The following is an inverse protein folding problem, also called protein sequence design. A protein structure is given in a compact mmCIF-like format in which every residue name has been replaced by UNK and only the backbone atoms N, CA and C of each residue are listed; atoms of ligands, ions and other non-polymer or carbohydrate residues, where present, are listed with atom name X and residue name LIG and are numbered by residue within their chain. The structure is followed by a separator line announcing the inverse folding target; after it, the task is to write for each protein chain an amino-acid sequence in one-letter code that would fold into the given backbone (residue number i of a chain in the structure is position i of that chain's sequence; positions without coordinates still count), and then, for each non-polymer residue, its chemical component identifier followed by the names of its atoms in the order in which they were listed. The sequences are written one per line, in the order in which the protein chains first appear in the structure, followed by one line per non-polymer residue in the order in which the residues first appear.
data_IF_072726576231
#
_entry.id   IF_072726576231
#
_cell.length_a   1.000
_cell.length_b   1.000
_cell.length_c   1.000
_cell.angle_alpha   90.00
_cell.angle_beta   90.00
_cell.angle_gamma   90.00
#
_symmetry.space_group_name_H-M   'P 1'
#
loop_
_entity.id
_entity.type
_entity.pdbx_description
1 polymer ?
#
# COMPACT_ATOMS: atom_id res chain seq x y z
N UNK A 1 14.85 -21.55 -38.80
CA UNK A 1 13.86 -22.05 -38.00
C UNK A 1 14.16 -21.75 -36.70
N UNK A 2 12.81 -21.12 -36.32
CA UNK A 2 12.60 -20.87 -34.64
C UNK A 2 11.71 -21.44 -33.93
N UNK A 3 11.72 -21.39 -32.76
CA UNK A 3 11.00 -21.98 -31.64
C UNK A 3 12.12 -22.94 -30.55
N UNK A 4 12.64 -22.88 -29.62
CA UNK A 4 11.69 -22.55 -28.89
C UNK A 4 11.91 -23.75 -27.30
N UNK A 5 11.78 -23.57 -26.42
CA UNK A 5 11.25 -22.89 -25.48
C UNK A 5 11.60 -22.92 -23.75
N UNK A 6 11.92 -21.61 -22.95
CA UNK A 6 11.45 -21.28 -21.87
C UNK A 6 11.24 -22.37 -20.70
N UNK A 7 12.46 -22.81 -19.80
CA UNK A 7 12.46 -23.12 -18.74
C UNK A 7 12.88 -22.23 -17.94
N UNK A 8 12.20 -20.94 -17.95
CA UNK A 8 12.22 -19.89 -16.94
C UNK A 8 11.37 -20.42 -15.54
N UNK A 9 11.39 -21.41 -14.77
CA UNK A 9 11.01 -21.48 -13.79
C UNK A 9 10.67 -20.72 -12.92
N UNK A 10 9.75 -19.48 -13.08
CA UNK A 10 9.35 -18.22 -12.60
C UNK A 10 9.55 -18.17 -10.76
N UNK A 11 10.90 -18.03 -10.57
CA UNK A 11 11.57 -18.08 -9.25
C UNK A 11 10.53 -17.46 -8.12
N UNK A 12 9.55 -17.67 -7.39
CA UNK A 12 9.31 -16.95 -6.36
C UNK A 12 10.33 -16.52 -5.27
N UNK A 13 10.95 -15.33 -5.73
CA UNK A 13 11.76 -14.96 -4.98
C UNK A 13 13.14 -13.63 -5.45
N UNK A 14 12.24 -12.97 -4.92
CA UNK A 14 13.15 -11.57 -4.95
C UNK A 14 12.61 -10.34 -4.34
N UNK A 15 12.25 -10.40 -3.24
CA UNK A 15 11.76 -9.99 -1.73
C UNK A 15 12.22 -8.49 -1.61
N UNK A 16 13.48 -7.83 -2.00
CA UNK A 16 14.47 -7.17 -1.69
C UNK A 16 13.80 -5.85 -2.23
N UNK A 17 13.21 -5.48 -3.29
CA UNK A 17 12.75 -4.63 -3.89
C UNK A 17 11.41 -4.16 -4.56
N UNK A 18 10.50 -4.12 -3.44
CA UNK A 18 8.96 -4.01 -4.10
C UNK A 18 8.86 -3.13 -5.54
N UNK A 19 8.09 -3.08 -6.38
CA UNK A 19 7.86 -2.64 -7.53
C UNK A 19 7.19 -1.01 -7.40
N UNK A 20 6.48 -0.91 -5.88
CA UNK A 20 5.92 0.18 -5.27
C UNK A 20 7.36 0.85 -4.83
N UNK A 21 8.47 0.07 -4.77
CA UNK A 21 9.81 0.69 -4.16
C UNK A 21 10.40 1.53 -4.90
N UNK A 22 10.61 1.14 -5.81
CA UNK A 22 10.82 1.69 -6.95
C UNK A 22 10.56 2.74 -8.14
N UNK A 23 9.32 2.26 -8.09
CA UNK A 23 8.26 3.28 -8.71
C UNK A 23 8.23 4.43 -7.73
N UNK A 24 8.40 4.73 -6.43
CA UNK A 24 8.45 5.96 -5.66
C UNK A 24 9.53 6.52 -5.92
N UNK A 25 10.82 6.25 -6.40
CA UNK A 25 12.16 6.92 -5.83
C UNK A 25 12.14 8.46 -7.02
N UNK A 26 11.67 8.24 -8.03
CA UNK A 26 11.28 9.16 -8.87
C UNK A 26 10.57 10.49 -8.93
N UNK A 27 9.47 9.94 -8.42
CA UNK A 27 8.20 11.18 -7.73
C UNK A 27 9.19 11.59 -6.43
N UNK A 28 9.48 10.82 -5.52
CA UNK A 28 9.95 11.50 -4.45
C UNK A 28 11.28 12.79 -4.96
N UNK A 29 12.21 12.56 -5.97
CA UNK A 29 13.26 12.87 -5.87
C UNK A 29 12.44 14.18 -6.95
N UNK A 30 11.56 14.44 -7.60
CA UNK A 30 10.71 15.10 -8.06
C UNK A 30 10.28 16.11 -7.01
N UNK A 31 9.91 15.81 -5.67
CA UNK A 31 9.00 16.35 -5.11
C UNK A 31 10.16 17.06 -3.76
N UNK A 32 11.55 16.45 -4.06
CA UNK A 32 12.63 16.73 -3.17
C UNK A 32 12.46 16.41 -1.78
N UNK A 33 12.30 15.16 -1.97
CA UNK A 33 11.91 14.22 -0.90
C UNK A 33 12.96 13.12 -0.48
N UNK A 34 13.18 12.67 0.73
CA UNK A 34 14.39 11.84 0.91
C UNK A 34 13.70 10.38 1.43
N UNK A 35 14.01 9.61 0.27
CA UNK A 35 13.30 8.23 0.87
C UNK A 35 14.45 7.18 1.29
N UNK A 36 13.77 6.49 2.58
CA UNK A 36 14.99 5.60 3.03
C UNK A 36 14.44 4.21 3.28
N UNK A 37 14.55 3.48 2.70
CA UNK A 37 14.39 1.84 2.17
C UNK A 37 13.89 1.26 4.01
N UNK A 38 13.06 0.49 4.41
CA UNK A 38 12.89 -0.01 5.62
C UNK A 38 12.28 -1.52 4.87
N UNK A 39 13.28 -2.26 4.77
CA UNK A 39 12.76 -3.54 4.00
C UNK A 39 12.79 -4.58 5.31
N UNK A 40 11.75 -5.17 5.65
CA UNK A 40 11.46 -6.28 6.23
C UNK A 40 10.66 -7.95 5.89
N UNK A 41 11.71 -8.94 6.04
CA UNK A 41 11.11 -10.01 5.39
C UNK A 41 10.17 -10.77 6.48
N UNK A 42 10.10 -10.29 7.78
CA UNK A 42 9.10 -11.36 8.72
C UNK A 42 9.09 -10.11 9.47
N UNK A 43 8.28 -11.01 10.92
CA UNK A 43 7.28 -9.70 11.40
C UNK A 43 8.08 -9.52 12.72
N UNK A 44 9.86 -10.06 13.06
CA UNK A 44 10.23 -9.83 14.40
C UNK A 44 10.85 -8.60 14.22
N UNK A 45 11.70 -8.33 12.77
CA UNK A 45 12.22 -7.13 12.14
C UNK A 45 11.31 -5.61 12.14
N UNK A 46 9.88 -5.51 12.19
CA UNK A 46 9.05 -4.59 12.18
C UNK A 46 9.60 -3.67 13.36
N UNK A 47 9.77 -3.98 14.88
CA UNK A 47 10.45 -3.06 15.60
C UNK A 47 11.58 -2.53 15.66
N UNK A 48 12.58 -2.99 14.76
CA UNK A 48 13.78 -2.21 14.27
C UNK A 48 13.72 -1.62 13.58
N UNK A 49 13.12 -1.93 11.93
CA UNK A 49 12.64 -0.82 10.91
C UNK A 49 12.28 0.51 11.35
N UNK A 50 11.14 0.73 12.46
CA UNK A 50 10.81 1.49 13.63
C UNK A 50 11.17 2.30 13.82
N UNK A 51 12.20 1.72 14.71
CA UNK A 51 13.57 2.38 15.51
C UNK A 51 14.64 2.74 14.36
N UNK A 52 14.67 2.22 13.05
CA UNK A 52 15.43 2.82 12.39
C UNK A 52 14.99 3.99 11.29
N UNK A 53 13.83 4.27 11.22
CA UNK A 53 13.02 5.42 11.14
C UNK A 53 13.03 6.22 11.89
N UNK A 54 13.19 6.47 12.91
CA UNK A 54 13.64 7.02 13.91
C UNK A 54 14.85 7.68 13.97
N UNK A 55 15.19 7.05 14.33
CA UNK A 55 17.10 7.01 13.85
C UNK A 55 17.46 8.24 12.89
N UNK A 56 16.82 7.46 11.92
CA UNK A 56 17.13 8.61 10.41
C UNK A 56 16.39 9.47 10.20
N UNK A 57 15.82 10.04 11.75
CA UNK A 57 14.60 11.40 11.51
C UNK A 57 13.70 11.55 10.22
N UNK A 58 13.42 10.09 10.28
CA UNK A 58 11.86 9.88 9.06
C UNK A 58 10.69 10.76 9.54
N UNK A 59 10.34 11.84 8.35
CA UNK A 59 8.92 12.34 8.98
C UNK A 59 8.05 12.06 8.91
N UNK A 60 7.54 10.88 7.97
CA UNK A 60 6.24 10.13 7.79
C UNK A 60 7.26 8.45 6.69
N UNK A 61 5.63 8.21 6.96
CA UNK A 61 6.67 6.29 6.23
C UNK A 61 5.13 6.14 4.96
N UNK A 62 5.48 5.76 4.52
CA UNK A 62 4.73 5.04 3.13
C UNK A 62 5.01 3.52 3.34
N UNK A 63 4.11 2.60 3.73
CA UNK A 63 4.03 1.48 3.92
C UNK A 63 3.57 0.64 2.08
N UNK A 64 4.21 -0.02 1.70
CA UNK A 64 4.24 -0.66 0.88
C UNK A 64 3.01 -2.04 1.40
N UNK A 65 2.55 -2.30 -0.08
CA UNK A 65 1.93 -3.35 -0.24
C UNK A 65 2.36 -4.77 -0.22
N UNK A 66 2.38 -5.89 1.39
CA UNK A 66 2.65 -7.52 0.82
C UNK A 66 1.77 -8.40 1.49
N UNK A 67 1.58 -9.47 1.24
CA UNK A 67 1.18 -10.45 2.38
C UNK A 67 1.61 -10.17 3.97
N UNK A 68 2.77 -10.25 3.97
CA UNK A 68 3.40 -10.01 5.16
C UNK A 68 3.40 -8.51 6.15
N UNK A 69 2.85 -7.39 5.14
CA UNK A 69 1.97 -6.14 5.92
C UNK A 69 0.44 -6.45 5.95
N UNK A 70 0.00 -6.96 4.58
CA UNK A 70 -1.54 -6.89 5.30
C UNK A 70 -2.08 -7.87 6.25
N UNK A 71 -1.18 -8.79 6.61
CA UNK A 71 -1.40 -9.95 7.98
C UNK A 71 -1.25 -9.29 9.04
N UNK A 72 -0.33 -8.44 9.21
CA UNK A 72 -0.20 -7.98 10.42
C UNK A 72 0.02 -6.46 10.54
N UNK A 73 -1.14 -5.83 9.95
CA UNK A 73 -1.55 -4.16 9.85
C UNK A 73 -1.53 -3.78 10.96
N UNK A 74 -2.41 -4.61 11.90
CA UNK A 74 -2.57 -4.18 13.22
C UNK A 74 -1.45 -3.87 14.16
N UNK A 75 -0.13 -4.82 14.03
CA UNK A 75 0.91 -4.40 14.49
C UNK A 75 1.91 -3.12 14.43
N UNK A 76 1.91 -2.84 12.51
CA UNK A 76 2.32 -1.82 12.28
C UNK A 76 2.08 -0.42 12.45
N UNK A 77 0.20 -0.40 12.73
CA UNK A 77 -0.44 0.34 12.97
C UNK A 77 0.04 0.62 14.30
N UNK A 78 -0.36 0.26 15.08
CA UNK A 78 0.32 0.14 16.94
C UNK A 78 1.61 0.55 16.84
N UNK A 79 2.64 0.34 16.10
CA UNK A 79 4.31 0.61 16.22
C UNK A 79 4.35 1.96 15.61
N UNK A 80 3.58 2.79 14.85
CA UNK A 80 4.13 3.55 13.94
C UNK A 80 3.45 4.75 14.92
N UNK A 81 2.15 4.35 15.03
CA UNK A 81 1.51 5.35 16.74
C UNK A 81 2.43 5.49 17.79
N UNK A 82 3.14 4.82 18.25
CA UNK A 82 3.87 4.68 19.26
C UNK A 82 5.22 5.04 18.68
N UNK A 83 5.69 5.31 17.59
CA UNK A 83 6.90 6.38 17.11
C UNK A 83 6.58 7.56 16.66
N UNK A 84 5.34 7.92 16.70
CA UNK A 84 5.19 9.20 16.57
C UNK A 84 5.30 9.44 15.17
N UNK A 85 4.90 8.59 14.17
CA UNK A 85 5.53 9.10 12.80
C UNK A 85 3.93 8.96 11.81
N UNK A 86 3.44 9.72 11.50
CA UNK A 86 2.49 9.32 10.36
C UNK A 86 2.57 8.82 9.26
N UNK A 87 1.62 7.90 8.38
CA UNK A 87 1.77 7.25 7.95
C UNK A 87 0.57 7.25 6.72
N UNK A 88 0.94 6.66 5.71
CA UNK A 88 0.11 6.28 4.99
C UNK A 88 0.41 5.05 4.10
N UNK A 89 -0.65 3.98 4.12
CA UNK A 89 -1.14 2.64 3.35
C UNK A 89 -2.35 2.45 2.16
N UNK A 90 -2.01 1.58 1.99
CA UNK A 90 -2.30 1.03 0.52
C UNK A 90 -3.85 0.88 0.82
N UNK A 91 -4.89 0.59 1.68
CA UNK A 91 -5.83 0.15 1.78
C UNK A 91 -6.79 0.57 2.96
N UNK A 92 -8.13 1.31 2.66
CA UNK A 92 -8.98 1.67 3.50
C UNK A 92 -9.05 1.43 5.27
N UNK A 93 -9.00 0.04 4.82
CA UNK A 93 -9.24 -0.76 5.92
C UNK A 93 -7.68 -1.45 6.59
N UNK A 94 -6.63 -0.10 6.43
CA UNK A 94 -5.54 -0.07 7.62
C UNK A 94 -6.07 1.20 8.54
N UNK A 95 -6.86 2.43 7.31
CA UNK A 95 -7.27 3.56 8.34
C UNK A 95 -8.26 3.30 9.17
N UNK A 96 -9.53 2.02 8.79
CA UNK A 96 -10.42 1.79 9.66
C UNK A 96 -10.07 1.37 10.87
N UNK A 97 -8.71 0.87 10.88
CA UNK A 97 -7.84 -0.01 11.77
C UNK A 97 -7.20 0.60 12.50
N UNK A 98 -7.23 2.34 12.35
CA UNK A 98 -6.47 3.32 13.21
C UNK A 98 -5.32 3.98 12.70
N UNK A 99 -4.88 3.36 11.59
CA UNK A 99 -3.81 3.88 10.43
C UNK A 99 -4.25 5.11 10.12
N UNK A 100 -3.74 6.30 9.69
CA UNK A 100 -4.15 7.83 9.73
C UNK A 100 -4.04 7.86 8.32
N UNK A 101 -3.80 7.46 7.09
CA UNK A 101 -4.47 7.67 5.92
C UNK A 101 -3.91 6.88 4.85
N UNK A 102 -4.99 6.49 3.73
CA UNK A 102 -4.63 5.59 2.28
C UNK A 102 -4.84 6.35 1.43
N UNK A 103 -4.42 5.59 0.42
CA UNK A 103 -4.79 6.29 -1.16
C UNK A 103 -4.66 5.05 -2.23
N UNK A 104 -5.52 4.47 -2.32
CA UNK A 104 -5.50 2.92 -3.05
C UNK A 104 -6.74 2.85 -3.63
N UNK A 105 -7.05 1.61 -4.02
CA UNK A 105 -8.04 1.28 -4.68
C UNK A 105 -9.09 1.00 -3.80
N UNK A 106 -10.79 0.98 -4.56
CA UNK A 106 -11.61 0.53 -3.98
C UNK A 106 -12.07 -0.74 -3.89
N UNK A 107 -12.23 -1.17 -2.46
CA UNK A 107 -12.10 -3.05 -2.15
C UNK A 107 -13.04 -3.54 -3.25
N UNK A 108 -14.32 -2.46 -3.11
CA UNK A 108 -15.63 -3.54 -3.35
C UNK A 108 -15.76 -3.33 -5.02
N UNK A 109 -14.98 -2.45 -5.58
CA UNK A 109 -14.85 -2.55 -6.56
C UNK A 109 -13.95 -3.51 -7.25
N UNK A 110 -12.88 -3.54 -6.55
CA UNK A 110 -12.38 -4.69 -7.05
C UNK A 110 -12.56 -6.10 -6.62
N UNK A 111 -13.27 -6.17 -5.89
CA UNK A 111 -13.96 -7.65 -5.88
C UNK A 111 -15.10 -7.78 -6.94
N UNK A 112 -15.69 -6.99 -7.40
CA UNK A 112 -16.89 -7.18 -8.30
C UNK A 112 -16.28 -7.13 -9.54
N UNK A 113 -15.46 -6.65 -9.87
CA UNK A 113 -14.45 -6.54 -11.24
C UNK A 113 -14.00 -7.96 -11.28
N UNK A 114 -13.56 -8.53 -10.18
CA UNK A 114 -12.78 -10.25 -10.02
C UNK A 114 -13.93 -10.99 -10.16
N UNK A 115 -15.16 -11.32 -9.36
CA UNK A 115 -16.20 -11.69 -10.45
C UNK A 115 -16.79 -11.43 -11.08
N UNK A 116 -16.70 -10.25 -11.90
CA UNK A 116 -17.52 -10.02 -13.32
C UNK A 116 -16.35 -10.97 -14.26
N UNK A 117 -15.42 -11.16 -14.16
CA UNK A 117 -13.87 -12.02 -14.89
C UNK A 117 -14.53 -13.15 -14.28
N UNK A 118 -14.27 -13.72 -13.47
CA UNK A 118 -14.93 -15.18 -13.23
C UNK A 118 -15.98 -15.72 -14.07
N UNK A 119 -17.44 -15.03 -14.06
CA UNK A 119 -18.33 -15.22 -14.79
C UNK A 119 -18.17 -15.42 -16.11
N UNK A 120 -17.26 -14.39 -16.30
CA UNK A 120 -16.78 -14.59 -18.09
C UNK A 120 -16.00 -16.33 -18.19
N UNK A 121 -15.15 -16.60 -17.77
CA UNK A 121 -14.65 -17.53 -17.47
C UNK A 121 -15.47 -18.96 -17.02
N UNK A 122 -16.49 -18.66 -16.19
CA UNK A 122 -17.36 -19.81 -16.02
C UNK A 122 -18.58 -19.63 -16.88
N UNK A 123 -18.45 -19.14 -17.73
CA UNK A 123 -19.32 -18.67 -19.15
C UNK A 123 -18.69 -19.66 -20.61
N UNK A 124 -17.13 -19.65 -20.46
CA UNK A 124 -16.60 -20.62 -21.32
C UNK A 124 -15.47 -20.09 -21.68
N UNK A 125 -15.38 -18.24 -21.49
CA UNK A 125 -14.10 -17.43 -22.12
C UNK A 125 -13.08 -17.96 -22.14
N UNK A 126 -12.36 -17.43 -22.49
CA UNK A 126 -10.59 -18.19 -21.96
C UNK A 126 -9.55 -16.66 -21.63
N UNK A 127 -9.25 -17.58 -20.59
CA UNK A 127 -8.44 -16.19 -19.71
C UNK A 127 -7.71 -15.82 -20.12
N UNK A 128 -6.78 -16.06 -21.31
CA UNK A 128 -6.12 -15.23 -22.28
C UNK A 128 -6.76 -14.35 -23.07
N UNK A 129 -7.96 -14.16 -23.34
CA UNK A 129 -9.00 -13.30 -24.59
C UNK A 129 -9.35 -12.45 -23.42
N UNK A 130 -9.20 -12.61 -22.62
CA UNK A 130 -10.16 -11.11 -21.21
C UNK A 130 -8.66 -10.53 -20.77
N UNK A 131 -9.27 -9.13 -21.39
CA UNK A 131 -8.21 -8.01 -21.44
C UNK A 131 -8.07 -7.61 -19.62
N UNK A 132 -6.77 -7.18 -19.52
CA UNK A 132 -6.46 -6.98 -18.11
C UNK A 132 -7.09 -5.40 -17.83
N UNK A 133 -8.11 -5.76 -16.73
CA UNK A 133 -8.60 -4.18 -16.56
C UNK A 133 -7.60 -3.43 -15.66
N UNK A 134 -7.53 -2.24 -15.60
CA UNK A 134 -6.68 -1.17 -14.44
C UNK A 134 -8.07 -0.81 -13.78
N UNK A 135 -7.67 -0.37 -12.42
CA UNK A 135 -8.46 0.04 -11.50
C UNK A 135 -9.08 1.77 -11.86
N UNK A 136 -10.47 1.56 -11.97
CA UNK A 136 -10.81 3.03 -12.30
C UNK A 136 -11.22 3.89 -11.22
N UNK A 137 -11.10 3.79 -10.37
CA UNK A 137 -12.10 4.33 -8.88
C UNK A 137 -10.72 4.35 -7.52
N UNK A 138 -10.03 5.28 -7.17
CA UNK A 138 -8.95 5.23 -5.83
C UNK A 138 -9.82 6.25 -4.70
N UNK A 139 -9.80 5.51 -3.88
CA UNK A 139 -10.02 6.47 -2.71
C UNK A 139 -8.94 6.77 -1.93
N UNK A 140 -9.17 8.51 -1.20
CA UNK A 140 -8.28 8.91 -0.64
C UNK A 140 -8.76 8.91 0.98
N UNK A 141 -8.48 7.95 1.97
CA UNK A 141 -9.44 7.48 3.09
C UNK A 141 -8.79 8.26 4.77
N UNK A 142 -8.98 9.11 5.37
CA UNK A 142 -8.15 9.92 6.17
C UNK A 142 -8.61 9.56 7.99
N UNK A 143 -8.26 9.52 8.83
CA UNK A 143 -8.80 9.22 9.68
C UNK A 143 -8.23 10.95 11.27
N UNK A 144 -9.52 11.20 11.15
CA UNK A 144 -9.23 12.03 11.54
C UNK A 144 -8.25 12.30 13.00
N UNK A 145 -9.34 11.44 13.96
CA UNK A 145 -9.08 10.63 15.01
C UNK A 145 -7.41 10.75 15.31
N UNK A 146 -6.54 10.00 14.34
CA UNK A 146 -5.37 9.46 14.41
C UNK A 146 -4.80 10.52 14.32
N UNK A 147 -5.06 11.37 13.29
CA UNK A 147 -4.37 12.76 13.03
C UNK A 147 -4.14 13.85 13.82
N UNK A 148 -5.62 13.76 14.55
CA UNK A 148 -5.17 14.46 15.93
C UNK A 148 -4.57 13.59 17.39
N UNK A 149 -4.46 12.64 17.29
CA UNK A 149 -3.67 12.15 18.07
C UNK A 149 -2.27 12.21 18.03
N UNK A 150 -1.75 12.59 16.30
CA UNK A 150 -0.35 12.80 16.20
C UNK A 150 0.06 14.16 15.99
N UNK A 151 -0.87 14.81 16.20
CA UNK A 151 -0.89 16.66 16.64
C UNK A 151 -1.16 17.25 15.33
N UNK A 152 -1.45 16.39 14.46
CA UNK A 152 -1.39 16.91 12.80
C UNK A 152 -2.70 17.69 12.56
N UNK A 153 -2.82 18.99 12.07
CA UNK A 153 -4.01 19.76 11.19
C UNK A 153 -3.89 19.06 9.97
N UNK A 154 -4.92 18.79 9.50
CA UNK A 154 -5.49 18.34 8.15
C UNK A 154 -5.61 19.82 7.38
N UNK A 155 -4.94 19.78 6.12
CA UNK A 155 -5.71 21.12 5.39
C UNK A 155 -6.74 20.55 5.35
N UNK A 156 -8.35 22.02 5.14
CA UNK A 156 -9.52 21.63 4.13
C UNK A 156 -9.62 21.26 3.05
N UNK A 157 -8.51 21.77 2.00
CA UNK A 157 -8.60 20.94 0.66
C UNK A 157 -8.14 19.61 0.43
N UNK A 158 -7.45 19.40 1.67
CA UNK A 158 -7.23 17.75 1.48
C UNK A 158 -8.40 17.20 1.79
N UNK A 159 -9.34 18.12 2.77
CA UNK A 159 -10.47 16.88 3.30
C UNK A 159 -11.37 16.58 2.29
N UNK A 160 -11.15 17.93 1.39
CA UNK A 160 -12.76 17.80 0.74
C UNK A 160 -12.22 17.06 -0.65
N UNK A 161 -11.14 16.54 -0.81
CA UNK A 161 -10.34 15.41 -1.30
C UNK A 161 -10.60 14.43 -1.15
N UNK A 162 -10.74 14.04 0.27
CA UNK A 162 -11.29 12.60 0.77
C UNK A 162 -12.40 12.06 0.02
N UNK A 163 -12.53 11.09 -0.46
CA UNK A 163 -13.41 10.09 -0.43
C UNK A 163 -14.13 9.58 0.59
N UNK A 164 -13.73 9.44 1.73
CA UNK A 164 -13.92 9.55 3.24
C UNK A 164 -13.31 10.09 4.29
N UNK A 165 -13.69 10.71 5.70
CA UNK A 165 -13.35 10.67 6.58
C UNK A 165 -13.52 9.70 7.61
N UNK A 166 -12.82 9.26 8.46
CA UNK A 166 -13.25 8.85 9.25
C UNK A 166 -13.12 9.43 11.02
N UNK A 167 -13.99 9.92 11.82
CA UNK A 167 -14.00 10.75 12.87
C UNK A 167 -13.34 9.65 13.78
#
# INVERSE_FOLDING_TARGET
MAQGNDSEAQSCGDIVESPQWKESQRPAKELGLQVHSLAVNNVNEFESGFREAVKARSGALAITGSALVANNRRKIISLAAKAGLPAIYNGAVDVVNGGLMSYGLDENERFIRAAAMLDKILKGAKPADIPVEQPMKFELVINFKTAKALGLTIPPIVLMRATRVIK
#
